data_IF_583544654341
#
_entry.id   IF_583544654341
#
_cell.length_a   1.000
_cell.length_b   1.000
_cell.length_c   1.000
_cell.angle_alpha   90.00
_cell.angle_beta   90.00
_cell.angle_gamma   90.00
#
_symmetry.space_group_name_H-M   'P 1'
#
loop_
_entity.id
_entity.type
_entity.pdbx_description
1 polymer ?
#
# COMPACT_ATOMS: atom_id res chain seq x y z
N UNK A 1 -14.79 3.56 30.07
CA UNK A 1 -15.24 4.99 28.49
C UNK A 1 -14.00 4.75 28.49
N UNK A 2 -13.73 3.91 27.29
CA UNK A 2 -12.71 3.92 26.65
C UNK A 2 -12.59 5.15 25.33
N UNK A 3 -11.50 6.29 25.78
CA UNK A 3 -11.98 7.27 24.62
C UNK A 3 -11.58 6.85 23.25
N UNK A 4 -11.93 7.03 22.54
CA UNK A 4 -11.80 6.25 21.03
C UNK A 4 -10.27 7.25 20.79
N UNK A 5 -9.49 6.99 20.54
CA UNK A 5 -8.39 7.52 20.22
C UNK A 5 -8.52 8.11 18.49
N UNK A 6 -8.92 9.21 18.35
CA UNK A 6 -9.28 9.82 16.67
C UNK A 6 -7.81 8.87 15.99
N UNK A 7 -8.18 7.77 14.94
CA UNK A 7 -7.34 7.17 14.14
C UNK A 7 -6.71 8.85 13.60
N UNK A 8 -5.47 8.58 13.20
CA UNK A 8 -4.24 9.61 12.66
C UNK A 8 -5.07 9.30 10.86
N UNK A 9 -5.10 10.23 10.17
CA UNK A 9 -5.72 10.14 8.67
C UNK A 9 -4.30 9.35 8.01
N UNK A 10 -5.09 8.32 7.10
CA UNK A 10 -3.96 7.68 6.25
C UNK A 10 -4.32 7.68 4.90
N UNK A 11 -3.30 7.47 4.04
CA UNK A 11 -3.42 7.13 2.50
C UNK A 11 -2.67 6.58 2.00
N UNK A 12 -2.91 5.34 1.20
CA UNK A 12 -2.79 3.79 1.11
C UNK A 12 -2.61 3.80 -0.59
N UNK A 13 -1.74 3.96 -1.00
CA UNK A 13 -1.65 3.48 -2.73
C UNK A 13 -1.04 2.22 -2.58
N UNK A 14 -1.88 1.07 -3.22
CA UNK A 14 -1.79 -0.20 -3.21
C UNK A 14 -2.18 -1.00 -4.94
N UNK A 15 -1.87 -2.45 -4.91
CA UNK A 15 -2.32 -2.77 -6.11
C UNK A 15 -0.98 -3.53 -6.56
N UNK A 16 -1.18 -4.25 -7.71
CA UNK A 16 0.08 -5.35 -8.46
C UNK A 16 1.71 -4.33 -9.25
N UNK A 17 2.65 -4.88 -8.76
CA UNK A 17 3.35 -4.48 -8.72
C UNK A 17 3.76 -3.97 -10.35
N UNK A 18 4.37 -2.90 -10.40
CA UNK A 18 4.46 -2.00 -11.84
C UNK A 18 3.86 -1.56 -11.81
N UNK A 19 2.67 -1.18 -11.17
CA UNK A 19 1.08 0.16 -11.78
C UNK A 19 1.60 1.43 -11.53
N UNK A 20 3.51 1.64 -11.31
CA UNK A 20 3.73 3.17 -11.21
C UNK A 20 3.21 3.67 -9.53
N UNK A 21 2.88 3.05 -8.44
CA UNK A 21 2.45 3.40 -7.08
C UNK A 21 3.78 3.93 -6.80
N UNK A 22 5.13 3.84 -6.75
CA UNK A 22 5.98 4.58 -5.87
C UNK A 22 5.97 6.23 -7.08
N UNK A 23 5.93 6.07 -7.79
CA UNK A 23 5.89 7.54 -8.73
C UNK A 23 4.67 8.11 -8.50
N UNK A 24 3.67 7.47 -7.98
CA UNK A 24 2.69 8.36 -7.81
C UNK A 24 2.30 8.70 -6.51
N UNK A 25 3.50 8.05 -5.22
CA UNK A 25 3.84 8.74 -4.39
C UNK A 25 4.90 9.61 -3.93
N UNK A 26 6.11 9.58 -5.02
CA UNK A 26 6.72 10.53 -4.84
C UNK A 26 6.27 12.06 -5.71
N UNK A 27 5.13 11.91 -6.35
CA UNK A 27 4.44 12.65 -7.02
C UNK A 27 3.91 14.04 -5.87
N UNK A 28 3.11 12.70 -5.13
CA UNK A 28 2.27 13.82 -4.07
C UNK A 28 3.20 14.17 -3.23
N UNK A 29 4.77 13.81 -2.49
CA UNK A 29 5.41 14.22 -1.61
C UNK A 29 5.92 15.34 -1.93
N UNK A 30 6.10 15.31 -2.96
CA UNK A 30 6.85 16.81 -3.81
C UNK A 30 5.90 17.52 -3.91
N UNK A 31 4.39 17.63 -4.10
CA UNK A 31 3.67 18.70 -4.24
C UNK A 31 2.95 18.96 -2.71
N UNK A 32 3.00 17.88 -1.92
CA UNK A 32 3.12 18.27 -0.45
C UNK A 32 4.58 19.55 0.20
N UNK A 33 5.46 19.23 -0.38
CA UNK A 33 6.87 19.84 -0.01
C UNK A 33 6.61 20.65 -0.71
N UNK A 34 6.75 21.47 -1.94
CA UNK A 34 5.97 22.59 -2.71
C UNK A 34 4.83 23.27 -1.99
N UNK A 35 3.94 22.61 -1.33
CA UNK A 35 2.61 23.27 -0.70
C UNK A 35 1.47 23.49 -1.92
N UNK A 36 1.44 23.04 -2.81
CA UNK A 36 0.42 22.93 -3.85
C UNK A 36 -0.74 22.50 -3.61
N UNK A 37 -0.43 21.15 -2.96
CA UNK A 37 -1.75 20.69 -2.64
C UNK A 37 -2.31 21.00 -0.89
N UNK A 38 -1.14 21.76 -0.15
CA UNK A 38 -1.53 22.06 1.14
C UNK A 38 -2.60 23.31 1.13
N UNK A 39 -2.52 24.09 0.05
CA UNK A 39 -3.33 25.07 0.39
C UNK A 39 -4.97 24.38 -0.31
N UNK A 40 -5.18 23.53 -0.91
CA UNK A 40 -6.67 23.20 -1.34
C UNK A 40 -7.32 22.39 -0.38
N UNK A 41 -6.27 21.35 0.67
CA UNK A 41 -6.97 20.34 1.08
C UNK A 41 -7.03 21.17 2.88
N UNK A 42 -8.03 22.25 2.55
CA UNK A 42 -8.67 23.09 3.71
C UNK A 42 -8.46 22.50 4.78
N UNK A 43 -7.11 22.84 6.06
CA UNK A 43 -6.95 22.72 7.42
C UNK A 43 -5.72 21.64 7.70
N UNK A 44 -5.51 21.02 6.67
CA UNK A 44 -4.46 20.26 6.97
C UNK A 44 -2.85 20.42 6.68
N UNK A 45 -2.32 21.93 7.59
CA UNK A 45 -0.96 22.21 7.31
C UNK A 45 0.35 21.53 7.50
N UNK A 46 0.33 19.91 8.02
CA UNK A 46 1.22 19.44 8.04
C UNK A 46 1.26 18.41 7.07
N UNK A 47 2.67 18.50 6.67
CA UNK A 47 3.11 17.71 5.61
C UNK A 47 2.81 15.76 5.92
N UNK A 48 2.75 15.25 5.34
CA UNK A 48 2.03 13.89 5.64
C UNK A 48 4.03 13.04 5.87
N UNK A 49 4.10 12.09 6.57
CA UNK A 49 4.93 11.09 6.82
C UNK A 49 4.23 10.32 5.28
N UNK A 50 6.28 9.67 4.90
CA UNK A 50 5.89 9.19 3.93
C UNK A 50 6.44 7.73 4.17
N UNK A 51 5.47 6.65 3.96
CA UNK A 51 6.22 5.27 3.96
C UNK A 51 6.36 4.84 2.99
N UNK A 52 7.85 4.41 2.77
CA UNK A 52 8.27 4.28 1.59
C UNK A 52 7.98 2.58 1.61
N UNK A 53 7.82 1.86 0.24
CA UNK A 53 7.72 0.28 -0.38
C UNK A 53 8.87 -0.39 1.15
N UNK A 54 7.96 -0.70 2.06
CA UNK A 54 9.77 -2.04 2.99
C UNK A 54 10.01 -2.88 2.54
N UNK A 55 8.60 -3.45 1.55
CA UNK A 55 9.41 -5.00 0.75
C UNK A 55 11.13 -4.92 0.70
N UNK A 56 11.01 -3.85 -0.04
CA UNK A 56 12.61 -3.66 -0.61
C UNK A 56 13.72 -3.12 0.16
N UNK A 57 13.32 -3.01 1.40
CA UNK A 57 14.19 -3.10 2.76
C UNK A 57 14.35 -4.55 3.64
N UNK A 58 13.26 -5.21 3.38
CA UNK A 58 12.95 -6.37 4.14
C UNK A 58 13.88 -7.38 3.06
N UNK A 59 13.37 -7.14 1.75
CA UNK A 59 14.45 -7.88 0.63
C UNK A 59 16.11 -7.93 1.05
N UNK A 60 16.41 -7.20 1.25
CA UNK A 60 17.63 -6.66 1.18
C UNK A 60 18.27 -7.07 2.82
N UNK A 61 17.82 -6.57 3.94
CA UNK A 61 18.35 -6.67 5.34
C UNK A 61 18.46 -7.99 5.48
N UNK A 62 16.90 -8.99 4.99
CA UNK A 62 16.79 -9.64 5.35
C UNK A 62 17.63 -10.99 4.70
N UNK A 63 18.27 -10.59 3.38
CA UNK A 63 19.03 -11.35 2.67
C UNK A 63 17.83 -12.02 1.53
N UNK A 64 16.83 -12.17 1.02
CA UNK A 64 16.24 -12.56 0.70
C UNK A 64 16.33 -12.63 -0.94
N UNK A 65 16.28 -13.87 -1.73
CA UNK A 65 16.88 -13.43 -3.47
C UNK A 65 15.43 -13.91 -3.61
N UNK A 66 15.25 -13.55 -5.23
CA UNK A 66 13.95 -13.89 -6.05
C UNK A 66 14.06 -15.22 -5.91
N UNK A 67 15.05 -16.37 -6.22
CA UNK A 67 14.29 -17.80 -6.04
C UNK A 67 13.63 -18.77 -4.68
N UNK A 68 14.08 -17.74 -4.10
CA UNK A 68 13.65 -17.52 -2.44
C UNK A 68 11.97 -17.86 -2.32
N UNK A 69 11.82 -16.75 -3.21
CA UNK A 69 10.29 -16.44 -3.64
C UNK A 69 9.70 -17.55 -4.18
N UNK A 70 10.01 -18.07 -5.18
CA UNK A 70 9.50 -18.41 -6.35
C UNK A 70 9.72 -20.25 -6.40
N UNK A 71 10.22 -20.79 -5.17
CA UNK A 71 11.19 -22.04 -5.27
C UNK A 71 10.99 -22.66 -4.20
N UNK A 72 10.40 -21.70 -2.80
CA UNK A 72 10.73 -22.18 -1.59
C UNK A 72 9.17 -21.45 -0.61
N UNK A 73 8.33 -22.14 -0.63
CA UNK A 73 6.72 -21.68 -0.34
C UNK A 73 6.37 -21.44 1.14
N UNK A 74 7.95 -21.99 2.06
CA UNK A 74 8.19 -21.67 3.41
C UNK A 74 8.78 -20.17 3.56
N UNK A 75 10.26 -20.30 2.31
CA UNK A 75 10.90 -18.76 2.54
C UNK A 75 10.07 -17.82 1.83
N UNK A 76 8.56 -18.35 1.03
CA UNK A 76 7.95 -17.33 0.79
C UNK A 76 7.30 -16.23 1.59
N UNK A 77 6.50 -17.36 2.25
CA UNK A 77 5.44 -16.97 3.42
C UNK A 77 6.30 -16.68 4.28
N UNK A 78 7.56 -16.73 4.68
CA UNK A 78 8.52 -16.16 5.63
C UNK A 78 8.87 -14.92 5.26
N UNK A 79 9.11 -14.44 4.24
CA UNK A 79 9.31 -13.40 3.72
C UNK A 79 7.94 -13.01 3.98
N UNK A 80 6.92 -12.73 3.53
CA UNK A 80 5.29 -12.27 3.76
C UNK A 80 5.44 -11.47 4.90
N UNK A 81 5.60 -12.60 5.71
CA UNK A 81 5.99 -12.28 7.20
C UNK A 81 6.23 -11.02 7.69
N UNK A 82 7.62 -10.80 7.61
CA UNK A 82 8.39 -10.70 7.70
C UNK A 82 8.14 -9.15 7.06
N UNK A 83 7.54 -8.64 5.70
CA UNK A 83 7.21 -7.52 5.06
C UNK A 83 5.92 -6.77 5.84
N UNK A 84 4.78 -8.13 6.31
CA UNK A 84 3.67 -7.35 7.38
C UNK A 84 4.21 -6.84 8.64
N UNK A 85 4.97 -7.67 9.33
CA UNK A 85 6.04 -6.99 10.54
C UNK A 85 6.47 -5.80 9.94
N UNK A 86 7.17 -5.51 9.30
CA UNK A 86 8.13 -4.23 8.53
C UNK A 86 7.08 -3.19 8.73
N UNK A 87 6.06 -3.60 7.71
CA UNK A 87 4.49 -2.46 7.68
C UNK A 87 3.74 -2.02 8.61
N UNK A 88 3.95 -2.87 9.63
CA UNK A 88 3.20 -2.78 11.00
C UNK A 88 3.78 -1.58 11.40
N UNK A 89 5.22 -1.97 11.93
CA UNK A 89 6.49 -1.21 12.79
C UNK A 89 6.67 0.01 11.90
N UNK A 90 6.37 0.79 10.82
CA UNK A 90 6.47 1.73 10.08
C UNK A 90 5.35 2.43 9.95
N UNK A 91 4.10 2.02 10.15
CA UNK A 91 2.99 2.92 10.53
C UNK A 91 2.61 3.11 12.02
N UNK A 92 3.26 2.29 12.84
CA UNK A 92 3.60 2.56 14.24
C UNK A 92 3.87 3.99 14.56
N UNK A 93 5.57 4.04 13.81
CA UNK A 93 6.57 4.74 13.97
C UNK A 93 5.99 6.20 13.50
N UNK A 94 5.19 6.24 12.18
CA UNK A 94 4.65 7.08 11.40
C UNK A 94 3.17 7.87 12.27
N UNK A 95 2.34 7.08 12.81
CA UNK A 95 1.95 8.05 13.93
C UNK A 95 2.42 8.08 15.25
N UNK A 96 3.16 7.68 15.29
CA UNK A 96 3.86 7.47 17.19
C UNK A 96 3.88 9.13 17.68
N UNK A 97 4.10 9.50 18.64
CA UNK A 97 4.38 10.39 19.87
C UNK A 97 5.55 11.43 19.64
N UNK A 98 6.69 11.14 18.62
CA UNK A 98 7.90 11.66 17.93
C UNK A 98 7.50 12.25 17.13
N UNK A 99 6.21 11.78 16.10
CA UNK A 99 6.26 12.86 14.61
C UNK A 99 5.17 13.88 14.83
N UNK A 100 5.97 14.73 14.25
CA UNK A 100 5.31 16.22 14.21
C UNK A 100 3.91 16.30 13.28
N UNK A 101 3.98 15.09 12.39
CA UNK A 101 3.23 14.48 10.81
C UNK A 101 1.75 14.33 11.64
N UNK A 102 0.73 14.88 11.42
CA UNK A 102 -1.21 14.64 11.77
C UNK A 102 -1.52 13.27 10.65
N UNK A 103 -0.70 12.68 9.69
CA UNK A 103 -0.83 11.64 8.82
C UNK A 103 -0.12 10.99 8.24
N UNK A 104 0.10 10.23 7.28
CA UNK A 104 0.97 9.60 6.58
C UNK A 104 0.47 9.08 4.85
N UNK A 105 0.69 9.19 4.08
CA UNK A 105 1.16 8.27 2.91
C UNK A 105 1.84 6.88 2.76
N UNK A 106 1.56 6.01 2.29
CA UNK A 106 1.94 4.65 2.45
C UNK A 106 2.09 3.95 1.43
N UNK A 107 2.75 3.71 -0.05
CA UNK A 107 3.74 3.30 -0.91
C UNK A 107 3.22 1.30 -0.85
N UNK A 108 2.26 1.08 -0.68
CA UNK A 108 1.78 -0.09 -0.17
C UNK A 108 1.20 -0.35 0.82
N UNK A 109 0.60 -1.06 1.37
CA UNK A 109 0.12 -1.55 2.28
C UNK A 109 0.21 -2.60 3.31
N UNK A 110 -0.20 -3.09 4.68
CA UNK A 110 -0.20 -4.37 5.19
C UNK A 110 -1.41 -5.26 4.40
N UNK A 111 -1.91 -5.18 3.20
CA UNK A 111 -3.31 -6.43 2.37
C UNK A 111 -1.86 -7.27 1.39
N UNK A 112 -0.85 -5.85 0.83
CA UNK A 112 0.31 -6.69 -0.01
C UNK A 112 0.56 -8.16 0.43
N UNK A 113 1.54 -8.28 1.57
CA UNK A 113 2.03 -9.44 1.68
C UNK A 113 1.11 -10.56 1.73
N UNK A 114 0.01 -9.89 2.21
CA UNK A 114 -1.17 -11.19 2.62
C UNK A 114 -1.40 -11.90 0.76
N UNK A 115 -1.97 -10.69 0.12
CA UNK A 115 -2.12 -11.13 -1.46
C UNK A 115 -0.83 -11.89 -1.88
N UNK A 116 -0.12 -11.14 -1.69
CA UNK A 116 1.64 -12.48 -2.18
C UNK A 116 1.68 -13.62 -1.47
N UNK A 117 1.45 -13.84 0.01
CA UNK A 117 1.29 -15.01 0.64
C UNK A 117 0.39 -15.83 0.22
N UNK A 118 -1.10 -15.29 -0.32
CA UNK A 118 -2.21 -16.14 -0.98
C UNK A 118 -1.48 -16.44 -2.48
N UNK A 119 -1.06 -15.60 -2.98
CA UNK A 119 -0.77 -16.17 -4.63
C UNK A 119 0.77 -17.39 -4.63
N UNK A 120 1.41 -17.34 -3.85
CA UNK A 120 2.70 -18.23 -4.01
C UNK A 120 2.54 -18.86 -2.83
N UNK A 121 2.13 -18.67 -2.26
CA UNK A 121 2.20 -19.97 -1.02
C UNK A 121 0.36 -20.73 -0.94
N UNK A 122 -0.23 -19.76 -0.89
CA UNK A 122 -1.43 -20.59 -0.67
C UNK A 122 -3.08 -20.21 0.46
N UNK A 123 -3.65 -20.12 0.47
CA UNK A 123 -5.01 -19.83 1.06
C UNK A 123 -4.44 -19.74 2.17
N UNK A 124 -4.05 -21.29 2.94
CA UNK A 124 -3.57 -21.52 4.32
C UNK A 124 -2.90 -20.44 4.99
N UNK A 125 -1.72 -20.04 4.28
CA UNK A 125 -1.01 -19.15 4.37
C UNK A 125 -1.24 -17.59 4.64
N UNK A 126 -2.58 -16.75 3.63
CA UNK A 126 -2.87 -15.87 3.96
C UNK A 126 -3.68 -15.78 4.97
N UNK A 127 -4.94 -16.96 4.83
CA UNK A 127 -5.75 -16.85 6.87
C UNK A 127 -4.40 -17.36 7.90
N UNK A 128 -3.78 -17.65 8.12
CA UNK A 128 -2.41 -17.07 9.07
C UNK A 128 -2.02 -15.81 9.34
N UNK A 129 -2.15 -15.41 8.28
CA UNK A 129 -1.60 -13.88 8.21
C UNK A 129 -2.19 -13.21 8.84
N UNK A 130 -4.24 -13.10 7.97
CA UNK A 130 -4.92 -12.66 8.30
C UNK A 130 -5.33 -12.70 10.07
N UNK A 131 -5.62 -13.85 10.61
CA UNK A 131 -5.48 -14.26 11.71
C UNK A 131 -4.64 -13.18 12.96
N UNK A 132 -3.67 -12.53 12.46
CA UNK A 132 -2.50 -11.97 13.04
C UNK A 132 -2.93 -10.50 13.66
N UNK A 133 -2.44 -9.78 15.02
CA UNK A 133 -3.15 -9.16 15.40
C UNK A 133 -2.60 -7.91 14.79
N UNK A 134 -1.46 -8.06 14.34
CA UNK A 134 -0.47 -7.05 13.48
C UNK A 134 -1.37 -6.20 12.25
N UNK A 135 -1.78 -7.13 11.67
CA UNK A 135 -3.01 -7.71 10.38
C UNK A 135 -4.35 -6.88 11.02
N UNK A 136 -4.91 -7.09 11.88
CA UNK A 136 -5.91 -6.30 12.92
C UNK A 136 -6.21 -5.31 12.99
N UNK A 137 -4.86 -4.45 13.22
CA UNK A 137 -4.65 -3.40 13.79
C UNK A 137 -4.48 -2.74 12.63
N UNK A 138 -3.95 -3.11 11.61
CA UNK A 138 -3.47 -2.25 9.95
C UNK A 138 -4.94 -2.12 9.24
N UNK A 139 -5.53 -3.39 9.14
CA UNK A 139 -6.93 -3.60 8.27
C UNK A 139 -8.17 -2.26 9.38
N UNK A 140 -8.20 -2.30 10.43
CA UNK A 140 -8.53 -0.81 11.19
C UNK A 140 -8.21 0.40 10.03
N UNK A 141 -7.08 0.60 10.58
CA UNK A 141 -6.29 1.80 9.48
C UNK A 141 -6.76 2.04 8.23
N UNK A 142 -6.16 0.94 7.44
CA UNK A 142 -7.07 0.49 5.96
C UNK A 142 -8.66 1.45 5.63
N UNK A 143 -9.41 0.79 6.71
CA UNK A 143 -10.65 1.15 6.92
C UNK A 143 -11.23 2.42 6.96
N UNK A 144 -10.23 2.79 7.71
CA UNK A 144 -10.64 4.53 8.07
C UNK A 144 -10.00 5.51 7.43
N UNK A 145 -8.89 5.13 6.22
CA UNK A 145 -8.53 5.48 5.98
C UNK A 145 -8.81 5.56 4.26
N UNK A 146 -7.99 6.38 3.50
CA UNK A 146 -8.18 6.68 1.73
C UNK A 146 -7.72 5.79 1.50
N UNK A 147 -8.01 4.52 0.46
CA UNK A 147 -7.18 3.76 -0.15
C UNK A 147 -7.52 3.75 -1.72
N UNK A 148 -6.59 3.96 -2.34
CA UNK A 148 -6.09 4.22 -3.84
C UNK A 148 -5.53 2.38 -4.29
N UNK A 149 -6.31 1.86 -5.14
CA UNK A 149 -5.92 0.09 -6.16
C UNK A 149 -5.68 1.00 -7.52
N UNK A 150 -4.37 0.94 -7.67
CA UNK A 150 -3.67 1.06 -9.12
C UNK A 150 -4.02 -0.05 -9.87
N UNK A 151 -4.84 -0.05 -10.89
CA UNK A 151 -5.14 -1.25 -11.81
C UNK A 151 -3.91 -1.74 -12.51
N UNK A 152 -3.58 -3.18 -12.54
CA UNK A 152 -2.92 -3.87 -13.23
C UNK A 152 -3.29 -3.28 -14.93
N UNK A 153 -2.41 -3.32 -15.87
CA UNK A 153 -1.52 -3.34 -17.05
C UNK A 153 -1.62 -2.22 -17.78
N UNK A 154 -0.92 -1.99 -17.09
CA UNK A 154 0.23 -0.21 -17.71
C UNK A 154 1.01 -0.52 -18.75
N UNK A 155 0.88 -0.09 -19.89
CA UNK A 155 1.87 -0.57 -21.29
C UNK A 155 3.43 -0.01 -21.23
N UNK A 156 3.55 0.83 -20.49
CA UNK A 156 4.95 1.70 -20.58
C UNK A 156 6.18 0.43 -19.03
N UNK A 157 5.89 -0.63 -19.03
CA UNK A 157 7.11 -1.41 -18.05
C UNK A 157 8.69 -1.73 -18.93
N UNK A 158 8.92 -1.41 -17.77
CA UNK A 158 10.66 -1.72 -18.19
C UNK A 158 10.90 -2.47 -17.38
N UNK A 159 11.36 -3.91 -16.91
CA UNK A 159 12.26 -4.97 -16.50
C UNK A 159 13.36 -3.97 -15.61
N UNK A 160 13.09 -3.94 -13.81
CA UNK A 160 14.54 -3.80 -13.76
C UNK A 160 15.52 -4.54 -12.43
N UNK A 161 15.38 -5.90 -12.74
CA UNK A 161 15.73 -6.86 -12.11
C UNK A 161 15.87 -7.63 -10.67
N UNK A 162 14.86 -6.32 -10.12
CA UNK A 162 14.80 -6.33 -8.62
C UNK A 162 13.30 -7.12 -8.60
N UNK A 163 12.20 -6.78 -9.45
CA UNK A 163 10.95 -7.16 -9.10
C UNK A 163 10.64 -8.93 -9.42
N UNK A 164 9.42 -9.15 -8.58
CA UNK A 164 8.61 -10.71 -9.06
C UNK A 164 8.32 -9.81 -10.15
N UNK A 165 8.58 -9.80 -11.58
CA UNK A 165 8.04 -9.65 -12.73
C UNK A 165 7.04 -10.76 -12.87
N UNK A 166 5.80 -10.48 -13.15
CA UNK A 166 4.69 -11.47 -13.21
C UNK A 166 5.02 -12.04 -14.70
N UNK A 167 4.62 -13.51 -15.16
CA UNK A 167 5.22 -13.92 -16.27
C UNK A 167 4.49 -13.50 -17.73
N UNK A 168 2.79 -12.66 -17.31
CA UNK A 168 2.37 -12.49 -18.24
C UNK A 168 1.14 -11.75 -18.09
N UNK A 169 -0.01 -11.00 -18.48
CA UNK A 169 -0.90 -10.33 -18.34
C UNK A 169 -1.99 -10.94 -17.69
N UNK A 170 -2.00 -12.81 -17.62
CA UNK A 170 -2.66 -13.37 -16.56
C UNK A 170 -2.63 -13.29 -15.09
N UNK A 171 -1.41 -13.60 -14.75
CA UNK A 171 -0.82 -13.21 -13.59
C UNK A 171 -0.94 -12.21 -12.95
N UNK A 172 -0.69 -10.63 -13.66
CA UNK A 172 -1.52 -9.81 -13.38
C UNK A 172 -2.57 -9.36 -13.10
N UNK A 173 -3.69 -9.93 -13.83
CA UNK A 173 -5.16 -10.00 -13.55
C UNK A 173 -5.50 -10.78 -12.34
N UNK A 174 -4.87 -11.90 -12.00
CA UNK A 174 -4.88 -12.52 -11.15
C UNK A 174 -4.77 -11.84 -9.68
N UNK A 175 -3.49 -10.77 -9.34
CA UNK A 175 -3.23 -10.23 -8.62
C UNK A 175 -4.19 -8.97 -7.92
N UNK A 176 -4.38 -8.62 -9.63
CA UNK A 176 -5.55 -7.21 -8.96
C UNK A 176 -6.85 -7.52 -8.68
N UNK A 177 -7.44 -9.45 -9.53
CA UNK A 177 -8.40 -9.85 -9.00
C UNK A 177 -8.29 -10.35 -7.32
N UNK A 178 -7.34 -10.70 -6.64
CA UNK A 178 -6.68 -11.00 -5.40
C UNK A 178 -6.63 -9.70 -4.51
N UNK A 179 -6.79 -8.86 -5.01
CA UNK A 179 -6.96 -7.21 -4.36
C UNK A 179 -8.02 -6.92 -4.23
N UNK A 180 -8.82 -7.00 -5.31
CA UNK A 180 -10.30 -6.57 -4.91
C UNK A 180 -10.85 -7.38 -4.48
N UNK A 181 -10.88 -9.16 -4.14
CA UNK A 181 -11.20 -10.25 -3.88
C UNK A 181 -11.26 -9.70 -2.36
N UNK A 182 -10.29 -9.26 -1.92
CA UNK A 182 -9.82 -9.35 -0.23
C UNK A 182 -9.88 -7.86 0.75
N UNK A 183 -10.12 -7.07 -0.35
CA UNK A 183 -10.46 -5.53 -0.47
C UNK A 183 -12.11 -5.63 -0.16
N UNK A 184 -13.11 -5.99 -0.58
CA UNK A 184 -14.44 -6.88 -0.90
C UNK A 184 -14.85 -7.56 0.04
N UNK A 185 -14.46 -8.63 0.75
CA UNK A 185 -14.35 -9.60 1.70
C UNK A 185 -13.97 -8.75 3.34
N UNK A 186 -13.26 -8.09 3.08
CA UNK A 186 -12.54 -7.15 4.23
C UNK A 186 -13.56 -5.96 4.47
N UNK A 187 -14.54 -5.38 3.89
CA UNK A 187 -15.16 -4.35 4.00
C UNK A 187 -14.07 -3.19 3.64
N UNK A 188 -13.36 -3.36 3.11
CA UNK A 188 -12.20 -1.72 2.83
C UNK A 188 -12.69 -1.17 1.75
N UNK A 189 -13.31 0.01 1.61
CA UNK A 189 -13.17 0.88 0.18
C UNK A 189 -11.93 1.42 0.22
N UNK A 190 -12.28 1.41 -1.06
CA UNK A 190 -11.42 2.08 -2.34
C UNK A 190 -11.24 2.66 -3.39
N UNK A 191 -10.69 3.46 -4.38
CA UNK A 191 -11.11 3.91 -5.45
C UNK A 191 -9.71 3.78 -6.05
N UNK A 192 -10.61 3.21 -7.50
CA UNK A 192 -9.78 2.71 -8.47
C UNK A 192 -8.97 3.66 -8.98
N UNK A 193 -7.61 3.53 -9.59
CA UNK A 193 -6.72 4.36 -10.55
C UNK A 193 -6.46 3.83 -11.81
N UNK A 194 -7.57 3.41 -12.73
CA UNK A 194 -7.40 2.78 -13.97
C UNK A 194 -6.31 2.91 -14.92
N UNK A 195 -5.92 1.69 -15.50
CA UNK A 195 -4.24 1.40 -16.05
C UNK A 195 -4.40 2.36 -17.28
N UNK A 196 -5.43 2.82 -17.91
CA UNK A 196 -5.65 3.53 -18.81
C UNK A 196 -5.16 5.51 -18.61
N UNK A 197 -5.27 5.67 -17.11
CA UNK A 197 -5.30 6.78 -16.82
C UNK A 197 -3.38 7.29 -16.61
N UNK A 198 -3.06 7.22 -18.06
CA UNK A 198 -1.43 7.51 -17.97
C UNK A 198 -0.75 8.63 -17.56
N UNK A 199 -1.17 9.98 -17.26
CA UNK A 199 -1.03 11.08 -16.61
C UNK A 199 -0.53 11.13 -15.51
N UNK A 200 -0.04 11.33 -14.90
CA UNK A 200 0.47 11.47 -13.34
C UNK A 200 -0.14 12.38 -12.56
N UNK A 201 -0.12 13.52 -13.57
CA UNK A 201 -1.01 14.70 -12.97
C UNK A 201 -2.65 13.94 -12.57
N UNK A 202 -3.16 13.60 -13.50
CA UNK A 202 -4.49 12.72 -13.43
C UNK A 202 -4.56 12.24 -12.50
N UNK A 203 -3.77 11.11 -12.31
CA UNK A 203 -3.82 10.36 -11.33
C UNK A 203 -3.67 10.56 -9.67
N UNK A 204 -2.77 11.99 -9.89
CA UNK A 204 -2.39 12.83 -8.82
C UNK A 204 -3.82 13.40 -8.62
N UNK A 205 -4.71 14.09 -9.46
CA UNK A 205 -5.95 14.98 -9.23
C UNK A 205 -7.22 13.65 -8.62
N UNK A 206 -6.96 12.36 -8.97
CA UNK A 206 -7.81 11.74 -8.48
C UNK A 206 -7.84 11.31 -6.90
N UNK A 207 -6.28 11.02 -6.47
CA UNK A 207 -6.13 11.04 -5.29
C UNK A 207 -6.58 12.39 -4.39
N UNK A 208 -6.31 13.52 -4.73
CA UNK A 208 -6.50 14.69 -4.55
C UNK A 208 -7.98 14.86 -3.91
N UNK A 209 -9.05 14.67 -5.10
CA UNK A 209 -10.24 14.46 -4.85
C UNK A 209 -10.92 13.65 -4.12
N UNK A 210 -10.09 12.25 -3.58
CA UNK A 210 -10.72 11.27 -2.71
C UNK A 210 -9.90 11.89 -1.04
N UNK A 211 -9.09 12.81 -1.72
CA UNK A 211 -8.63 13.05 0.30
C UNK A 211 -9.59 14.31 0.12
N UNK A 212 -9.55 15.14 -0.26
CA UNK A 212 -10.72 16.37 -0.27
C UNK A 212 -12.10 15.85 0.28
N UNK A 213 -12.58 14.89 -0.47
CA UNK A 213 -13.94 14.54 0.27
C UNK A 213 -13.96 13.63 1.19
N UNK A 214 -12.98 12.84 1.53
CA UNK A 214 -13.00 11.70 2.42
C UNK A 214 -11.99 12.52 4.32
N UNK A 215 -11.66 13.52 4.37
CA UNK A 215 -11.68 14.64 5.11
C UNK A 215 -12.69 16.08 5.58
N UNK A 216 -13.63 16.27 4.83
CA UNK A 216 -14.62 17.29 4.49
C UNK A 216 -15.89 16.55 5.53
N UNK A 217 -16.09 15.26 5.90
CA UNK A 217 -17.10 14.49 6.95
C UNK A 217 -16.42 13.67 8.05
#
# INVERSE_FOLDING_TARGET
MASEVAQSPCLYIIGAQCTGKTTLVDALEDMFGSGELSNHLQGKSSRPVIIREVARTVLRDKHFSRDDITTSPSRALQLQKHILDAQYEAEQTAIGPDTRATWYISDRSGLDPIIYAQLFVGEEAAQEMLASEKWGQLERRMKAGVVMLCEAGCSWLVDDGTRLMPTGTEEWTHINDAFRKQLAVRGIRYTLVPNHVVSLEARVQLVRECLSSSWQS
#
